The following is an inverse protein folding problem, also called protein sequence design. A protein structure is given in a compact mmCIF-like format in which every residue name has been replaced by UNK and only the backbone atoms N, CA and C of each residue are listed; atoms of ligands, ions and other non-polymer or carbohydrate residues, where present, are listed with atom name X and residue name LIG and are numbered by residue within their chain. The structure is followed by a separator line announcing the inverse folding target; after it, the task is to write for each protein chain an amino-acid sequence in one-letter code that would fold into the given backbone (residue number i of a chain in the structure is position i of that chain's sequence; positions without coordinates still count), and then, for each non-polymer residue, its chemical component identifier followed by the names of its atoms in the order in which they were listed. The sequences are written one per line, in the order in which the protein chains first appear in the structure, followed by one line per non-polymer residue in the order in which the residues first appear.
data_IF_353491440422
#
_entry.id   IF_353491440422
#
_cell.length_a   1.000
_cell.length_b   1.000
_cell.length_c   1.000
_cell.angle_alpha   90.00
_cell.angle_beta   90.00
_cell.angle_gamma   90.00
#
_symmetry.space_group_name_H-M   'P 1'
#
loop_
_entity.id
_entity.type
_entity.pdbx_description
1 polymer ?
#
# COMPACT_ATOMS: atom_id res chain seq x y z
N UNK A 1 31.27 -29.49 -8.67
CA UNK A 1 30.19 -28.88 -8.15
C UNK A 1 29.68 -27.59 -8.29
N UNK A 2 29.61 -26.96 -9.26
CA UNK A 2 30.31 -25.75 -9.24
C UNK A 2 29.13 -24.89 -8.64
N UNK A 3 29.78 -23.61 -7.68
CA UNK A 3 29.43 -22.48 -7.15
C UNK A 3 28.20 -21.69 -7.54
N UNK A 4 27.93 -21.77 -8.83
CA UNK A 4 27.05 -21.27 -9.53
C UNK A 4 25.22 -21.47 -9.16
N UNK A 5 25.51 -22.79 -8.78
CA UNK A 5 24.01 -23.28 -8.49
C UNK A 5 23.02 -23.33 -7.49
N UNK A 6 24.19 -22.47 -6.80
CA UNK A 6 23.47 -22.63 -5.22
C UNK A 6 23.15 -20.58 -5.45
N UNK A 7 23.40 -19.77 -6.49
CA UNK A 7 22.87 -18.38 -6.30
C UNK A 7 21.63 -18.79 -6.70
N UNK A 8 21.15 -19.30 -8.01
CA UNK A 8 19.75 -19.47 -8.63
C UNK A 8 18.75 -19.98 -7.51
N UNK A 9 18.99 -20.72 -6.33
CA UNK A 9 18.07 -20.57 -5.30
C UNK A 9 17.56 -19.71 -4.40
N UNK A 10 18.32 -18.16 -4.37
CA UNK A 10 17.92 -17.23 -3.86
C UNK A 10 17.62 -16.21 -4.59
N UNK A 11 17.19 -16.41 -5.90
CA UNK A 11 16.51 -15.74 -6.63
C UNK A 11 15.07 -16.03 -7.40
N UNK A 12 14.50 -17.10 -6.66
CA UNK A 12 13.34 -17.46 -6.90
C UNK A 12 12.64 -18.14 -6.10
N UNK A 13 12.39 -17.27 -4.63
CA UNK A 13 11.75 -17.68 -3.70
C UNK A 13 11.24 -16.54 -2.71
N UNK A 14 11.02 -15.59 -3.04
CA UNK A 14 10.59 -14.26 -2.57
C UNK A 14 9.49 -14.22 -3.43
N UNK A 15 8.06 -14.88 -3.94
CA UNK A 15 6.60 -14.25 -3.75
C UNK A 15 6.17 -13.22 -2.94
N UNK A 16 7.20 -12.25 -2.46
CA UNK A 16 6.49 -11.31 -2.04
C UNK A 16 5.67 -10.58 -2.37
N UNK A 17 4.68 -11.08 -1.70
CA UNK A 17 2.85 -10.73 -1.47
C UNK A 17 3.23 -9.67 -0.76
N UNK A 18 3.01 -8.11 -1.60
CA UNK A 18 3.70 -6.99 -0.93
C UNK A 18 1.85 -6.45 -0.79
N UNK A 19 2.00 -5.61 0.43
CA UNK A 19 0.69 -4.95 0.69
C UNK A 19 0.69 -3.59 0.47
N UNK A 20 0.02 -3.09 -0.75
CA UNK A 20 -0.03 -1.47 -0.81
C UNK A 20 -1.11 -1.13 -0.78
N UNK A 21 -1.15 -0.30 0.36
CA UNK A 21 -2.17 1.00 0.90
C UNK A 21 -1.95 1.97 -0.11
N UNK A 22 -3.15 2.94 -0.76
CA UNK A 22 -3.71 3.84 -1.16
C UNK A 22 -4.97 4.79 -0.86
N UNK A 23 -4.65 5.84 -0.66
CA UNK A 23 -6.10 6.71 -0.08
C UNK A 23 -5.82 7.96 -1.53
N UNK A 24 -6.90 7.89 -1.86
CA UNK A 24 -7.32 8.79 -2.70
C UNK A 24 -8.55 9.45 -2.36
N UNK A 25 -8.19 10.54 -2.47
CA UNK A 25 -9.28 12.13 -2.66
C UNK A 25 -10.51 12.58 -3.74
N UNK A 26 -11.21 11.92 -4.41
CA UNK A 26 -12.19 11.87 -5.35
C UNK A 26 -13.17 13.38 -4.82
N UNK A 27 -13.43 14.26 -5.95
CA UNK A 27 -13.91 15.65 -5.88
C UNK A 27 -15.50 14.85 -6.59
N UNK A 28 -16.52 15.62 -6.44
CA UNK A 28 -17.44 15.23 -6.97
C UNK A 28 -17.44 15.31 -8.44
N UNK A 29 -16.74 16.23 -9.24
CA UNK A 29 -16.70 16.69 -10.64
C UNK A 29 -15.20 16.46 -10.75
N UNK A 30 -14.14 15.91 -10.28
CA UNK A 30 -12.72 16.03 -10.43
C UNK A 30 -12.09 14.87 -10.63
N UNK A 31 -10.45 14.67 -10.53
CA UNK A 31 -9.81 13.51 -10.99
C UNK A 31 -9.64 13.65 -9.16
N UNK A 32 -9.79 12.18 -9.34
CA UNK A 32 -8.78 11.30 -7.77
C UNK A 32 -7.18 11.88 -8.08
N UNK A 33 -6.94 12.88 -6.73
CA UNK A 33 -6.43 13.19 -6.18
C UNK A 33 -5.51 11.50 -5.18
N UNK A 34 -4.14 11.61 -5.44
CA UNK A 34 -3.24 10.48 -4.67
C UNK A 34 -2.93 11.22 -3.27
N UNK A 35 -3.40 10.66 -2.22
CA UNK A 35 -2.77 11.52 -1.05
C UNK A 35 -1.89 10.58 -0.63
N UNK A 36 -0.94 9.65 -0.10
CA UNK A 36 -0.45 8.69 0.44
C UNK A 36 -0.96 7.21 -0.20
N UNK A 37 0.25 6.96 -0.22
CA UNK A 37 0.52 5.43 -0.44
C UNK A 37 1.98 4.76 0.31
N UNK A 38 1.36 3.74 0.75
CA UNK A 38 2.63 2.91 1.50
C UNK A 38 2.86 1.38 0.71
N UNK A 39 3.64 0.75 0.44
CA UNK A 39 3.83 -0.68 0.39
C UNK A 39 4.81 -1.21 1.22
N UNK A 40 4.00 -1.93 1.64
CA UNK A 40 4.86 -3.36 3.07
C UNK A 40 4.99 -4.33 2.21
N UNK A 41 6.13 -5.35 2.16
CA UNK A 41 5.97 -6.87 2.25
C UNK A 41 6.45 -7.55 3.59
N UNK A 42 6.26 -6.97 4.34
CA UNK A 42 6.28 -7.35 5.51
C UNK A 42 5.16 -7.81 6.29
N UNK A 43 4.28 -8.77 6.94
CA UNK A 43 3.33 -9.30 6.99
C UNK A 43 3.22 -9.25 8.38
N UNK A 44 4.17 -9.04 9.59
CA UNK A 44 4.21 -8.99 10.66
C UNK A 44 3.63 -7.47 10.95
N UNK A 45 3.44 -6.62 10.20
CA UNK A 45 2.80 -5.20 10.47
C UNK A 45 1.46 -4.97 10.30
N UNK A 46 1.08 -5.94 11.91
CA UNK A 46 -0.45 -5.31 12.13
C UNK A 46 -0.52 -3.63 11.67
N UNK A 47 0.71 -2.82 12.39
CA UNK A 47 1.25 -1.34 11.95
C UNK A 47 0.63 -0.85 10.67
N UNK A 48 0.94 -1.72 9.25
CA UNK A 48 0.59 -0.89 8.62
C UNK A 48 -1.30 -0.63 7.91
N UNK A 49 -1.67 -1.67 8.20
CA UNK A 49 -3.22 -1.44 8.19
C UNK A 49 -3.84 0.06 9.24
N UNK A 50 -2.88 0.21 10.68
CA UNK A 50 -3.10 0.96 11.59
C UNK A 50 -2.97 1.87 11.05
N UNK A 51 -0.87 2.42 10.76
CA UNK A 51 -1.37 3.28 10.15
C UNK A 51 -1.65 4.03 8.79
N UNK A 52 -2.50 2.76 8.02
CA UNK A 52 -3.24 3.36 7.08
C UNK A 52 -4.75 4.16 7.44
N UNK A 53 -5.27 3.63 8.84
CA UNK A 53 -6.66 3.80 9.73
C UNK A 53 -6.08 5.29 9.62
N UNK A 54 -5.13 5.72 11.09
CA UNK A 54 -4.38 6.68 11.07
C UNK A 54 -4.51 7.88 9.99
N UNK A 55 -4.20 7.41 8.89
CA UNK A 55 -3.82 8.50 7.47
C UNK A 55 -5.01 8.73 7.23
N UNK A 56 -6.03 7.67 7.28
CA UNK A 56 -7.32 8.02 6.61
C UNK A 56 -8.35 9.17 7.77
N UNK A 57 -8.11 8.69 8.63
CA UNK A 57 -8.78 9.98 9.43
C UNK A 57 -8.08 11.17 9.52
N UNK A 58 -6.67 11.45 9.78
CA UNK A 58 -5.98 12.50 9.22
C UNK A 58 -6.63 13.54 7.67
N UNK A 59 -6.72 12.68 6.92
CA UNK A 59 -7.29 13.37 5.84
C UNK A 59 -8.62 13.78 5.69
N UNK A 60 -10.08 13.18 6.22
CA UNK A 60 -10.83 12.96 6.68
C UNK A 60 -11.08 14.42 7.50
N UNK A 61 -10.01 14.66 8.70
CA UNK A 61 -10.02 15.68 9.21
C UNK A 61 -9.39 16.83 8.77
N UNK A 62 -8.57 16.89 7.85
CA UNK A 62 -7.81 17.70 6.76
C UNK A 62 -9.18 18.17 6.25
N UNK A 63 -9.69 17.59 5.30
CA UNK A 63 -10.55 18.08 4.38
C UNK A 63 -12.03 17.56 4.55
N UNK A 64 -12.59 17.90 5.75
CA UNK A 64 -14.18 17.61 6.00
C UNK A 64 -14.83 18.30 5.40
N UNK A 65 -14.53 18.64 3.55
CA UNK A 65 -15.99 19.13 2.37
C UNK A 65 -16.24 18.27 2.06
N UNK A 66 -16.57 18.39 0.63
CA UNK A 66 -17.58 17.29 -0.66
C UNK A 66 -16.55 16.61 -1.10
N UNK A 67 -15.79 15.76 -0.39
CA UNK A 67 -14.48 14.87 -1.03
C UNK A 67 -14.96 13.29 -0.55
N UNK A 68 -14.80 12.34 -1.05
CA UNK A 68 -15.18 10.95 -1.12
C UNK A 68 -13.75 10.50 -1.05
N UNK A 69 -13.06 9.86 -0.10
CA UNK A 69 -12.12 8.64 0.60
C UNK A 69 -12.09 7.10 -0.78
N UNK A 70 -11.65 7.45 -1.13
CA UNK A 70 -11.55 5.73 -1.78
C UNK A 70 -9.80 5.22 -1.16
N UNK A 71 -9.93 3.66 -0.25
CA UNK A 71 -8.90 3.30 -0.09
C UNK A 71 -8.66 1.79 -1.07
N UNK A 72 -7.75 1.73 -1.51
CA UNK A 72 -6.82 0.67 -2.57
C UNK A 72 -5.84 0.16 -1.74
N UNK A 73 -6.10 -1.67 -1.85
CA UNK A 73 -5.14 -2.33 -1.12
C UNK A 73 -5.18 -2.94 -2.68
N UNK A 74 -4.19 -3.19 -2.33
CA UNK A 74 -3.39 -4.43 -3.69
C UNK A 74 -2.05 -5.04 -3.47
N UNK A 75 -2.49 -6.46 -3.80
CA UNK A 75 -0.96 -7.36 -3.78
C UNK A 75 -0.26 -7.20 -4.40
N UNK A 76 0.81 -7.49 -3.78
CA UNK A 76 1.82 -7.84 -6.06
C UNK A 76 1.93 -9.23 -5.89
N UNK A 77 1.59 -9.91 -6.99
CA UNK A 77 2.32 -11.50 -7.22
C UNK A 77 3.73 -11.70 -7.36
#
# INVERSE_FOLDING_TARGET
MSRCELLLAIATASEDNCERYSIYRSTIFGKDDLLWEETSCDYDSVRLEERFKEKMAYYTDLYSGSYVYKEHVTYSQ
#
